data_IF_877522344721
#
_entry.id   IF_877522344721
#
_cell.length_a   1.000
_cell.length_b   1.000
_cell.length_c   1.000
_cell.angle_alpha   90.00
_cell.angle_beta   90.00
_cell.angle_gamma   90.00
#
_symmetry.space_group_name_H-M   'P 1'
#
loop_
_entity.id
_entity.type
_entity.pdbx_description
1 polymer ?
#
# COMPACT_ATOMS: atom_id res chain seq x y z
N UNK A 1 68.05 42.16 47.85
CA UNK A 1 66.81 42.79 47.72
C UNK A 1 66.97 42.55 45.97
N UNK A 2 65.62 41.92 45.80
CA UNK A 2 65.24 41.20 44.81
C UNK A 2 65.18 42.25 43.29
N UNK A 3 65.98 42.31 42.52
CA UNK A 3 65.28 42.76 40.81
C UNK A 3 64.85 41.84 40.20
N UNK A 4 63.59 42.10 39.88
CA UNK A 4 62.49 40.80 39.05
C UNK A 4 62.39 40.80 37.77
N UNK A 5 62.65 39.48 37.33
CA UNK A 5 62.68 38.63 36.44
C UNK A 5 61.64 39.35 35.20
N UNK A 6 61.89 40.36 34.30
CA UNK A 6 61.60 41.51 33.21
C UNK A 6 60.76 39.97 31.94
N UNK A 7 60.04 39.30 31.84
CA UNK A 7 59.72 38.46 30.99
C UNK A 7 58.15 38.76 31.21
N UNK A 8 58.20 39.87 30.24
CA UNK A 8 56.39 40.14 29.67
C UNK A 8 57.06 40.85 28.26
N UNK A 9 56.91 39.64 27.22
CA UNK A 9 56.49 40.33 25.68
C UNK A 9 55.48 40.83 25.69
N UNK A 10 55.17 42.08 25.86
CA UNK A 10 53.55 42.69 26.14
C UNK A 10 53.38 42.90 24.34
N UNK A 11 52.50 42.21 23.78
CA UNK A 11 52.12 42.43 22.28
C UNK A 11 51.84 43.80 22.07
N UNK A 12 52.68 44.29 20.78
CA UNK A 12 52.02 45.62 20.53
C UNK A 12 50.30 45.41 19.98
N UNK A 13 50.18 46.93 20.23
CA UNK A 13 48.79 46.88 20.02
C UNK A 13 48.59 46.66 18.25
N UNK A 14 49.22 46.49 17.61
CA UNK A 14 48.95 46.38 16.23
C UNK A 14 49.14 44.41 15.78
N UNK A 15 49.84 43.99 16.72
CA UNK A 15 49.62 42.35 17.31
C UNK A 15 48.04 41.95 18.01
N UNK A 16 47.33 42.97 18.86
CA UNK A 16 46.48 42.41 19.65
C UNK A 16 45.24 42.57 18.32
N UNK A 17 45.27 43.73 17.44
CA UNK A 17 44.42 44.09 16.35
C UNK A 17 44.40 42.97 16.05
N UNK A 18 45.27 42.50 14.90
CA UNK A 18 45.80 41.46 14.10
C UNK A 18 45.04 39.67 14.48
N UNK A 19 45.27 39.51 16.09
CA UNK A 19 44.60 38.23 16.82
C UNK A 19 43.28 38.33 17.18
N UNK A 20 42.73 39.62 17.25
CA UNK A 20 41.25 39.88 17.86
C UNK A 20 40.42 39.22 16.15
N UNK A 21 41.15 40.17 15.06
CA UNK A 21 41.10 39.94 13.65
C UNK A 21 40.51 38.68 13.21
N UNK A 22 41.59 37.54 13.11
CA UNK A 22 41.66 36.07 13.20
C UNK A 22 40.76 35.78 13.98
N UNK A 23 40.77 36.33 15.19
CA UNK A 23 39.55 34.97 15.99
C UNK A 23 38.25 35.93 15.89
N UNK A 24 37.71 36.66 15.66
CA UNK A 24 36.41 36.31 14.72
C UNK A 24 36.62 36.09 13.44
N UNK A 25 37.38 35.86 12.49
CA UNK A 25 37.17 35.37 11.60
C UNK A 25 37.08 33.99 11.48
N UNK A 26 37.78 33.49 12.41
CA UNK A 26 37.46 32.33 12.84
C UNK A 26 35.91 31.52 13.16
N UNK A 27 35.93 32.91 14.15
CA UNK A 27 34.29 32.72 14.89
C UNK A 27 33.56 32.50 13.85
N UNK A 28 33.22 33.69 12.86
CA UNK A 28 32.12 34.03 11.96
C UNK A 28 31.86 32.32 11.15
N UNK A 29 33.60 31.98 10.74
CA UNK A 29 33.89 30.62 9.78
C UNK A 29 33.22 29.51 10.48
N UNK A 30 33.29 29.14 12.16
CA UNK A 30 32.68 28.13 12.71
C UNK A 30 31.30 27.95 12.98
N UNK A 31 31.11 29.37 13.01
CA UNK A 31 29.32 29.65 13.20
C UNK A 31 28.69 29.25 11.75
N UNK A 32 29.57 29.65 10.67
CA UNK A 32 28.49 29.40 9.41
C UNK A 32 28.72 27.69 9.01
N UNK A 33 29.58 27.26 9.22
CA UNK A 33 30.12 25.76 9.25
C UNK A 33 29.18 24.92 10.26
N UNK A 34 28.89 25.16 11.18
CA UNK A 34 28.22 24.72 12.32
C UNK A 34 26.67 24.85 11.98
N UNK A 35 26.10 25.48 11.25
CA UNK A 35 24.53 26.03 11.10
C UNK A 35 25.03 25.47 9.81
N UNK A 36 25.68 25.20 9.07
CA UNK A 36 25.47 24.32 7.25
C UNK A 36 25.32 23.04 7.80
N UNK A 37 26.60 22.60 8.82
CA UNK A 37 26.16 21.07 9.60
C UNK A 37 24.89 21.27 9.97
N UNK A 38 24.20 21.44 10.31
CA UNK A 38 22.74 21.43 11.31
C UNK A 38 21.95 21.79 10.06
N UNK A 39 21.89 22.40 9.27
CA UNK A 39 20.70 22.16 8.38
C UNK A 39 20.74 21.15 7.64
N UNK A 40 22.22 20.48 7.17
CA UNK A 40 22.45 19.59 6.26
C UNK A 40 21.97 18.37 7.28
N UNK A 41 22.06 17.95 8.16
CA UNK A 41 21.40 17.08 9.42
C UNK A 41 20.21 16.71 9.51
N UNK A 42 19.73 18.26 9.62
CA UNK A 42 18.08 18.46 9.97
C UNK A 42 17.54 17.98 8.45
N UNK A 43 18.07 18.34 7.47
CA UNK A 43 17.55 18.22 6.23
C UNK A 43 17.77 16.32 6.01
N UNK A 44 18.69 15.53 5.78
CA UNK A 44 19.13 14.04 5.20
C UNK A 44 18.03 13.56 6.74
N UNK A 45 17.97 14.08 7.82
CA UNK A 45 17.00 13.46 8.66
C UNK A 45 15.76 13.39 8.27
N UNK A 46 15.17 14.25 8.28
CA UNK A 46 13.91 14.68 7.61
C UNK A 46 13.69 14.04 6.37
N UNK A 47 14.59 14.46 5.28
CA UNK A 47 13.97 13.22 4.34
C UNK A 47 13.72 11.61 4.43
N UNK A 48 14.80 11.08 5.38
CA UNK A 48 14.28 9.78 5.62
C UNK A 48 13.85 9.83 6.74
N UNK A 49 13.25 10.45 7.85
CA UNK A 49 11.72 10.18 8.11
C UNK A 49 10.56 10.38 7.25
N UNK A 50 10.44 11.61 6.06
CA UNK A 50 9.62 11.46 5.20
C UNK A 50 9.18 10.43 4.53
N UNK A 51 10.35 9.98 3.92
CA UNK A 51 10.34 8.83 3.02
C UNK A 51 9.56 7.72 3.64
N UNK A 52 10.24 6.87 5.15
CA UNK A 52 9.55 6.23 6.21
C UNK A 52 8.03 6.38 6.73
N UNK A 53 7.34 7.49 6.60
CA UNK A 53 6.15 8.29 6.84
C UNK A 53 5.25 7.94 5.37
N UNK A 54 6.16 7.93 3.96
CA UNK A 54 5.81 8.16 3.03
C UNK A 54 5.39 6.36 2.28
N UNK A 55 6.38 5.50 3.24
CA UNK A 55 6.35 4.25 2.37
C UNK A 55 5.41 3.86 3.79
N UNK A 56 5.04 4.07 5.17
CA UNK A 56 3.90 3.25 5.80
C UNK A 56 2.68 3.83 5.71
N UNK A 57 2.74 5.02 5.03
CA UNK A 57 1.22 5.65 4.25
C UNK A 57 1.11 4.77 2.80
N UNK A 58 1.76 4.35 1.79
CA UNK A 58 1.40 3.54 0.78
C UNK A 58 0.81 2.60 0.96
N UNK A 59 1.80 1.52 2.01
CA UNK A 59 1.63 0.28 2.92
C UNK A 59 0.16 0.29 3.32
N UNK A 60 0.15 0.75 4.41
CA UNK A 60 -1.70 1.44 4.85
C UNK A 60 -2.38 1.50 3.98
N UNK A 61 -2.46 2.61 3.09
CA UNK A 61 -3.14 2.37 2.05
C UNK A 61 -3.68 1.27 1.06
N UNK A 62 -2.78 0.42 0.72
CA UNK A 62 -2.40 -0.97 0.20
C UNK A 62 -3.15 -1.63 0.87
N UNK A 63 -2.83 -1.70 2.33
CA UNK A 63 -3.47 -3.03 3.18
C UNK A 63 -5.03 -2.49 3.41
N UNK A 64 -5.31 -1.50 3.76
CA UNK A 64 -7.04 -1.01 3.16
C UNK A 64 -7.76 -0.92 2.29
N UNK A 65 -6.86 -0.91 1.30
CA UNK A 65 -7.76 -1.46 -0.03
C UNK A 65 -7.48 -3.01 -0.03
N UNK A 66 -6.61 -3.99 0.22
CA UNK A 66 -7.25 -5.57 0.16
C UNK A 66 -7.92 -5.80 1.30
N UNK A 67 -8.03 -5.29 2.59
CA UNK A 67 -8.68 -5.59 3.57
C UNK A 67 -10.77 -4.94 2.95
N UNK A 68 -10.31 -4.29 2.13
CA UNK A 68 -11.72 -3.78 1.35
C UNK A 68 -12.59 -4.57 0.75
N UNK A 69 -11.80 -4.91 0.31
CA UNK A 69 -11.93 -6.48 -1.16
C UNK A 69 -12.36 -7.49 -0.36
N UNK A 70 -11.81 -7.80 0.75
CA UNK A 70 -11.90 -9.04 1.46
C UNK A 70 -13.38 -9.28 1.72
N UNK A 71 -13.23 -8.08 2.59
CA UNK A 71 -14.57 -7.27 3.21
C UNK A 71 -15.91 -7.80 2.36
N UNK A 72 -16.02 -6.98 0.82
CA UNK A 72 -16.60 -7.35 -0.30
C UNK A 72 -16.86 -8.70 -0.48
N UNK A 73 -16.02 -9.50 -0.55
CA UNK A 73 -15.92 -10.86 -0.81
C UNK A 73 -16.83 -11.56 0.01
N UNK A 74 -16.43 -11.55 1.29
CA UNK A 74 -17.27 -11.97 2.37
C UNK A 74 -18.78 -11.69 2.35
N UNK A 75 -18.81 -10.25 2.47
CA UNK A 75 -20.48 -10.09 2.58
C UNK A 75 -21.13 -10.29 1.14
N UNK A 76 -20.62 -10.59 0.06
CA UNK A 76 -21.28 -11.21 -1.50
C UNK A 76 -21.16 -12.92 -1.49
N UNK A 77 -20.60 -13.12 -0.74
CA UNK A 77 -20.14 -15.06 -0.71
C UNK A 77 -20.84 -15.73 0.24
N UNK A 78 -21.25 -14.92 1.36
CA UNK A 78 -21.38 -15.70 2.56
C UNK A 78 -23.22 -15.28 2.51
N UNK A 79 -24.32 -15.66 1.67
CA UNK A 79 -25.66 -15.35 1.92
C UNK A 79 -26.28 -16.58 1.16
N UNK A 80 -27.21 -16.68 1.94
CA UNK A 80 -28.48 -17.87 1.07
C UNK A 80 -28.96 -17.71 -0.07
N UNK A 81 -29.09 -16.71 -0.30
CA UNK A 81 -29.70 -16.66 -1.47
C UNK A 81 -28.53 -16.76 -3.09
N UNK A 82 -27.26 -16.47 -2.71
CA UNK A 82 -26.35 -16.59 -3.57
C UNK A 82 -26.37 -18.16 -3.59
N UNK A 83 -26.09 -18.75 -2.48
CA UNK A 83 -26.24 -20.35 -2.48
C UNK A 83 -27.13 -20.54 -3.55
N UNK A 84 -28.47 -20.20 -3.10
CA UNK A 84 -29.84 -20.98 -3.80
C UNK A 84 -29.70 -20.69 -5.22
N UNK A 85 -29.21 -19.75 -5.79
CA UNK A 85 -29.25 -19.28 -7.11
C UNK A 85 -27.84 -19.65 -8.03
N UNK A 86 -26.52 -20.02 -7.36
CA UNK A 86 -25.39 -20.22 -7.57
C UNK A 86 -25.14 -21.95 -8.17
N UNK A 87 -26.10 -22.86 -6.96
CA UNK A 87 -25.81 -23.86 -7.20
C UNK A 87 -27.17 -24.95 -7.54
N UNK A 88 -28.09 -24.02 -8.19
CA UNK A 88 -29.19 -24.34 -9.24
C UNK A 88 -28.50 -25.16 -10.46
N UNK A 89 -29.27 -25.92 -10.90
CA UNK A 89 -28.90 -26.60 -12.06
C UNK A 89 -28.65 -25.88 -13.42
N UNK A 90 -29.30 -24.63 -13.60
CA UNK A 90 -29.12 -23.53 -14.23
C UNK A 90 -28.85 -22.43 -13.69
N UNK A 91 -27.68 -21.48 -14.11
CA UNK A 91 -27.54 -20.11 -13.43
C UNK A 91 -28.62 -19.32 -14.00
N UNK A 92 -29.53 -18.54 -13.14
CA UNK A 92 -30.00 -17.34 -13.86
C UNK A 92 -29.12 -16.01 -13.61
N UNK A 93 -29.20 -15.87 -15.25
CA UNK A 93 -27.62 -14.71 -15.86
C UNK A 93 -28.59 -13.25 -15.44
N UNK A 94 -29.70 -13.15 -14.94
CA UNK A 94 -30.70 -12.16 -14.80
C UNK A 94 -30.39 -11.86 -13.60
N UNK A 95 -30.56 -12.63 -12.65
CA UNK A 95 -29.91 -13.11 -11.31
C UNK A 95 -28.55 -12.31 -10.64
N UNK A 96 -28.31 -12.98 -11.39
CA UNK A 96 -26.65 -12.48 -10.96
C UNK A 96 -26.11 -11.29 -11.27
N UNK A 97 -26.88 -11.20 -12.81
CA UNK A 97 -26.27 -9.31 -13.40
C UNK A 97 -26.89 -8.53 -11.66
N UNK A 98 -28.09 -8.36 -11.89
CA UNK A 98 -28.60 -7.60 -10.74
C UNK A 98 -28.38 -7.52 -10.10
N UNK A 99 -27.87 -8.48 -9.08
CA UNK A 99 -27.29 -9.19 -7.77
C UNK A 99 -25.42 -8.53 -7.59
N UNK A 100 -25.10 -8.88 -8.71
CA UNK A 100 -23.50 -8.63 -8.95
C UNK A 100 -22.62 -7.89 -10.15
N UNK A 101 -23.59 -7.81 -11.08
CA UNK A 101 -23.50 -7.34 -12.23
C UNK A 101 -23.44 -5.68 -12.10
N UNK A 102 -24.57 -4.78 -11.16
CA UNK A 102 -24.71 -4.01 -11.64
C UNK A 102 -23.90 -3.38 -10.26
N UNK A 103 -23.48 -3.27 -9.97
CA UNK A 103 -22.40 -2.74 -8.23
C UNK A 103 -21.69 -1.77 -8.69
N UNK A 104 -21.18 -2.00 -10.06
CA UNK A 104 -20.38 -1.08 -10.71
C UNK A 104 -21.17 0.20 -10.71
N UNK A 105 -22.48 0.38 -11.26
CA UNK A 105 -23.53 1.61 -11.22
C UNK A 105 -23.98 1.79 -10.03
N UNK A 106 -24.01 0.92 -9.41
CA UNK A 106 -24.66 1.31 -7.90
C UNK A 106 -23.56 1.47 -7.13
N UNK A 107 -23.04 2.87 -6.73
CA UNK A 107 -21.74 3.31 -5.70
C UNK A 107 -20.36 2.83 -5.80
N UNK A 108 -20.46 2.35 -7.22
CA UNK A 108 -18.80 1.98 -7.70
C UNK A 108 -18.23 1.13 -6.37
N UNK A 109 -18.88 0.13 -6.41
CA UNK A 109 -18.05 -0.90 -4.93
C UNK A 109 -16.93 -1.84 -5.03
N UNK A 110 -17.38 -2.40 -6.85
CA UNK A 110 -16.46 -3.05 -7.65
C UNK A 110 -16.15 -2.76 -9.09
N UNK A 111 -15.23 -2.89 -9.84
CA UNK A 111 -14.84 -2.76 -10.97
C UNK A 111 -15.64 -4.13 -11.62
N UNK A 112 -15.54 -5.29 -11.05
CA UNK A 112 -15.70 -6.71 -11.39
C UNK A 112 -16.35 -7.99 -10.68
N UNK A 113 -17.29 -8.29 -10.53
CA UNK A 113 -17.42 -9.83 -9.87
C UNK A 113 -17.40 -10.65 -10.73
N UNK A 114 -17.12 -12.35 -10.20
CA UNK A 114 -16.94 -13.53 -11.35
C UNK A 114 -17.27 -14.56 -10.35
N UNK A 115 -18.15 -15.78 -11.05
CA UNK A 115 -19.07 -16.77 -10.33
C UNK A 115 -17.42 -17.93 -10.98
N UNK A 116 -17.33 -18.80 -10.34
CA UNK A 116 -16.37 -19.58 -10.54
C UNK A 116 -17.22 -21.06 -10.22
N UNK A 117 -16.54 -22.20 -10.97
CA UNK A 117 -16.82 -23.59 -10.30
C UNK A 117 -15.51 -23.90 -9.63
N UNK A 118 -15.89 -25.34 -8.91
CA UNK A 118 -14.93 -26.05 -7.83
C UNK A 118 -13.55 -26.14 -8.54
N UNK A 119 -13.30 -26.03 -10.10
CA UNK A 119 -12.29 -26.18 -10.92
C UNK A 119 -11.63 -24.55 -11.02
N UNK A 120 -12.52 -23.86 -10.33
CA UNK A 120 -12.06 -22.39 -10.41
C UNK A 120 -12.10 -21.88 -12.25
N UNK A 121 -13.06 -22.38 -12.77
CA UNK A 121 -13.27 -21.92 -14.20
C UNK A 121 -14.61 -21.11 -14.31
N UNK A 122 -14.71 -19.87 -15.13
CA UNK A 122 -15.42 -18.99 -14.51
C UNK A 122 -16.68 -19.61 -15.47
N UNK A 123 -17.74 -19.78 -14.58
CA UNK A 123 -19.52 -19.81 -14.96
C UNK A 123 -20.00 -18.24 -15.53
N UNK A 124 -19.56 -17.41 -15.31
CA UNK A 124 -20.48 -16.33 -14.93
C UNK A 124 -19.49 -15.48 -14.81
N UNK A 125 -19.33 -13.49 -15.63
CA UNK A 125 -18.41 -12.87 -14.95
C UNK A 125 -19.02 -11.70 -15.58
N UNK A 126 -18.91 -10.23 -15.34
CA UNK A 126 -19.40 -8.99 -15.24
C UNK A 126 -18.42 -8.09 -15.05
N UNK A 127 -17.89 -7.29 -15.94
CA UNK A 127 -16.67 -6.47 -15.82
C UNK A 127 -17.13 -5.14 -16.00
N UNK A 128 -16.94 -3.89 -15.42
CA UNK A 128 -17.39 -2.33 -15.75
C UNK A 128 -18.88 -2.50 -16.16
N UNK A 129 -19.96 -3.36 -15.48
CA UNK A 129 -21.48 -3.95 -15.87
C UNK A 129 -21.50 -4.15 -16.84
N UNK A 130 -20.71 -4.80 -17.18
CA UNK A 130 -20.90 -5.49 -18.69
C UNK A 130 -20.74 -7.04 -18.71
N UNK A 131 -21.57 -8.17 -19.09
CA UNK A 131 -21.26 -9.15 -18.99
C UNK A 131 -20.07 -9.51 -19.79
N UNK A 132 -19.45 -10.54 -19.26
CA UNK A 132 -17.16 -10.67 -19.74
C UNK A 132 -17.71 -11.94 -19.96
N UNK A 133 -17.61 -12.26 -21.45
CA UNK A 133 -18.16 -13.87 -21.70
C UNK A 133 -16.26 -14.67 -21.68
N UNK A 134 -15.91 -14.93 -20.64
CA UNK A 134 -14.95 -15.69 -20.11
C UNK A 134 -15.25 -16.58 -20.08
N UNK A 135 -14.43 -17.85 -20.04
CA UNK A 135 -14.18 -19.17 -19.14
C UNK A 135 -13.16 -19.47 -18.22
N UNK A 136 -11.89 -18.41 -18.42
CA UNK A 136 -10.74 -18.75 -17.56
C UNK A 136 -10.03 -17.71 -17.01
N UNK A 137 -9.09 -17.81 -16.25
CA UNK A 137 -8.49 -16.79 -15.26
C UNK A 137 -7.79 -15.65 -15.58
N UNK A 138 -7.43 -15.98 -17.40
CA UNK A 138 -6.31 -15.34 -17.87
C UNK A 138 -6.94 -13.60 -17.71
N UNK A 139 -7.82 -13.26 -17.70
CA UNK A 139 -8.25 -11.70 -17.48
C UNK A 139 -7.88 -11.37 -16.14
N UNK A 140 -8.15 -12.35 -15.22
CA UNK A 140 -7.88 -11.67 -13.58
C UNK A 140 -6.58 -12.38 -13.56
N UNK A 141 -5.37 -12.53 -14.43
CA UNK A 141 -4.10 -12.07 -14.21
C UNK A 141 -3.09 -13.68 -13.05
N UNK A 142 -1.87 -13.81 -13.15
CA UNK A 142 -1.41 -14.71 -12.58
C UNK A 142 -1.75 -14.71 -10.70
N UNK A 143 -2.17 -13.64 -10.52
CA UNK A 143 -1.80 -13.15 -9.14
C UNK A 143 -3.07 -13.83 -8.41
N UNK A 144 -4.47 -13.84 -9.27
CA UNK A 144 -5.30 -14.68 -8.65
C UNK A 144 -5.46 -15.79 -8.82
N UNK A 145 -4.21 -16.31 -9.56
CA UNK A 145 -4.34 -17.76 -9.93
C UNK A 145 -3.41 -18.55 -8.56
N UNK A 146 -2.34 -17.52 -8.27
CA UNK A 146 -1.44 -17.95 -7.34
C UNK A 146 -1.78 -17.81 -6.05
N UNK A 147 -2.65 -16.77 -5.96
CA UNK A 147 -3.76 -16.54 -4.40
C UNK A 147 -4.49 -17.87 -4.16
N UNK A 148 -5.22 -18.45 -5.19
CA UNK A 148 -5.75 -19.88 -5.28
C UNK A 148 -4.99 -20.79 -5.17
N UNK A 149 -4.14 -21.10 -5.68
CA UNK A 149 -2.97 -22.35 -5.58
C UNK A 149 -2.60 -22.05 -3.98
N UNK A 150 -1.75 -20.94 -3.16
CA UNK A 150 -1.56 -21.06 -1.83
C UNK A 150 -2.63 -21.06 -1.32
N UNK A 151 -4.18 -20.73 -1.40
CA UNK A 151 -5.09 -21.05 -0.08
C UNK A 151 -5.87 -21.86 -0.67
N UNK A 152 -5.46 -23.72 -1.62
CA UNK A 152 -6.59 -23.94 -2.43
C UNK A 152 -7.81 -24.98 -1.23
N UNK A 153 -6.91 -25.44 0.12
CA UNK A 153 -7.46 -26.28 0.61
C UNK A 153 -7.98 -25.26 1.69
N UNK A 154 -8.18 -24.34 2.29
CA UNK A 154 -8.49 -23.21 2.88
C UNK A 154 -10.34 -23.02 2.34
N UNK A 155 -10.12 -22.79 1.01
CA UNK A 155 -10.95 -22.04 -0.02
C UNK A 155 -11.96 -23.24 0.05
N UNK A 156 -11.55 -24.28 -0.25
CA UNK A 156 -12.11 -25.89 -0.27
C UNK A 156 -13.01 -26.16 0.86
N UNK A 157 -12.54 -25.81 1.91
CA UNK A 157 -13.00 -25.84 3.42
C UNK A 157 -13.91 -24.76 3.96
N UNK A 158 -14.33 -23.85 3.17
CA UNK A 158 -15.05 -22.45 2.75
C UNK A 158 -14.83 -21.53 3.80
N UNK A 159 -14.16 -22.12 4.95
CA UNK A 159 -13.96 -21.11 6.22
C UNK A 159 -13.23 -19.84 6.01
N UNK A 160 -12.39 -19.67 5.05
CA UNK A 160 -11.74 -18.59 4.53
C UNK A 160 -12.28 -17.76 3.82
N UNK A 161 -11.95 -16.50 3.04
CA UNK A 161 -11.69 -15.89 1.80
C UNK A 161 -10.28 -15.35 2.00
N UNK A 162 -9.81 -14.72 0.35
CA UNK A 162 -8.65 -14.51 0.30
C UNK A 162 -8.66 -13.41 -0.08
N UNK A 163 -7.94 -11.73 -0.22
CA UNK A 163 -7.77 -11.01 -1.33
C UNK A 163 -6.31 -10.75 -1.03
N UNK A 164 -6.17 -9.98 -1.82
CA UNK A 164 -4.45 -9.39 -2.69
C UNK A 164 -4.44 -8.30 -4.26
N UNK A 165 -3.08 -8.88 -4.04
CA UNK A 165 -2.91 -7.54 -5.80
C UNK A 165 -2.67 -8.24 -6.55
N UNK A 166 -3.25 -8.25 -7.63
CA UNK A 166 -3.06 -8.69 -9.33
C UNK A 166 -3.25 -7.60 -10.53
N UNK A 167 -2.32 -8.27 -11.14
CA UNK A 167 -2.01 -7.48 -12.58
C UNK A 167 -2.64 -8.19 -13.93
N UNK A 168 -4.28 -7.71 -13.94
CA UNK A 168 -5.20 -8.06 -14.60
C UNK A 168 -5.00 -7.47 -16.31
N UNK A 169 -5.82 -8.14 -17.37
CA UNK A 169 -5.22 -7.36 -18.53
C UNK A 169 -5.70 -6.24 -18.83
N UNK A 170 -6.77 -5.43 -17.39
CA UNK A 170 -7.09 -3.78 -17.49
C UNK A 170 -6.14 -3.38 -16.46
N UNK A 171 -4.77 -3.72 -15.99
CA UNK A 171 -4.30 -2.73 -14.95
C UNK A 171 -3.85 -3.77 -13.97
N UNK A 172 -3.45 -3.03 -12.95
CA UNK A 172 -2.78 -3.51 -11.54
C UNK A 172 -4.68 -3.66 -11.21
N UNK A 173 -5.18 -4.58 -10.06
CA UNK A 173 -5.95 -5.00 -9.32
C UNK A 173 -6.04 -5.05 -8.24
N UNK A 174 -6.73 -5.28 -6.94
CA UNK A 174 -7.16 -5.67 -6.04
C UNK A 174 -8.11 -7.04 -6.14
N UNK A 175 -7.88 -7.89 -6.06
CA UNK A 175 -8.78 -8.88 -6.18
C UNK A 175 -8.94 -10.06 -4.87
N UNK A 176 -10.05 -10.48 -4.88
CA UNK A 176 -10.37 -11.48 -3.83
C UNK A 176 -11.17 -13.09 -4.42
N UNK A 177 -10.78 -13.83 -3.32
CA UNK A 177 -11.87 -14.83 -3.35
C UNK A 177 -12.44 -15.54 -2.22
N UNK A 178 -13.81 -15.74 -2.49
CA UNK A 178 -14.62 -16.90 -1.25
C UNK A 178 -15.15 -17.98 -1.77
N UNK A 179 -15.66 -19.03 -0.96
CA UNK A 179 -16.75 -19.72 -1.46
C UNK A 179 -18.09 -19.56 -0.79
N UNK A 180 -18.59 -19.58 -1.75
CA UNK A 180 -20.32 -19.13 -2.17
C UNK A 180 -20.92 -20.31 -0.70
N UNK A 181 -21.49 -19.77 0.25
CA UNK A 181 -21.48 -20.33 1.24
C UNK A 181 -22.95 -19.45 2.19
N UNK A 182 -23.54 -20.86 2.80
CA UNK A 182 -24.99 -20.13 3.58
C UNK A 182 -24.20 -19.36 4.95
N UNK A 183 -25.22 -18.34 5.43
CA UNK A 183 -24.59 -17.61 6.74
C UNK A 183 -24.27 -18.49 7.79
N UNK A 184 -25.12 -19.67 7.77
CA UNK A 184 -25.03 -20.93 8.75
C UNK A 184 -25.33 -22.29 8.38
#
# INVERSE_FOLDING_TARGET
MFTAFGWRKIPSARTLSIMIFLAGLGLTASVISLLYLSQHLIASKSNEIDQQRSVLSVEGAVQTSVNRVLSLVLDNAIWDDAVTQTYAPSLDQKWLYDSWGSGFKINNLYDGTFVLDEHYRILWGAFQSQVLPRTDLSFLGAGLTSLIRSHAQALREGKNAFAGITRTEAGIAFVGIGLIRPTT
#
